data_IF_170756875640
#
_entry.id   IF_170756875640
#
_cell.length_a   1.000
_cell.length_b   1.000
_cell.length_c   1.000
_cell.angle_alpha   90.00
_cell.angle_beta   90.00
_cell.angle_gamma   90.00
#
_symmetry.space_group_name_H-M   'P 1'
#
loop_
_entity.id
_entity.type
_entity.pdbx_description
1 polymer ?
#
# COMPACT_ATOMS: atom_id res chain seq x y z
N UNK A 1 -5.86 -2.92 -4.96
CA UNK A 1 -4.95 -1.54 -5.39
C UNK A 1 -5.87 -0.37 -5.98
N UNK A 2 -5.96 0.88 -5.27
CA UNK A 2 -6.25 1.94 -6.41
C UNK A 2 -5.36 3.01 -6.62
N UNK A 3 -5.32 3.69 -7.54
CA UNK A 3 -4.29 4.10 -7.61
C UNK A 3 -4.91 5.57 -8.35
N UNK A 4 -4.82 6.54 -8.30
CA UNK A 4 -5.63 7.73 -9.10
C UNK A 4 -5.12 8.02 -10.54
N UNK A 5 -5.75 8.16 -11.40
CA UNK A 5 -5.39 8.55 -12.66
C UNK A 5 -5.00 7.11 -13.26
N UNK A 6 -4.81 6.01 -12.64
CA UNK A 6 -4.14 4.48 -13.20
C UNK A 6 -5.46 3.38 -13.39
N UNK A 7 -5.95 2.92 -14.57
CA UNK A 7 -6.52 2.12 -14.20
C UNK A 7 -6.35 0.80 -14.49
N UNK A 8 -6.89 0.07 -13.40
CA UNK A 8 -6.42 -1.70 -13.79
C UNK A 8 -7.44 -2.62 -14.51
N UNK A 9 -7.21 -3.74 -14.30
CA UNK A 9 -8.65 -4.59 -14.90
C UNK A 9 -9.26 -4.97 -13.97
N UNK A 10 -8.99 -4.82 -12.55
CA UNK A 10 -9.94 -5.42 -11.67
C UNK A 10 -11.47 -4.32 -11.15
N UNK A 11 -12.52 -4.57 -11.96
CA UNK A 11 -13.54 -3.71 -12.19
C UNK A 11 -14.25 -4.02 -11.00
N UNK A 12 -14.51 -5.91 -10.27
CA UNK A 12 -15.52 -6.50 -9.90
C UNK A 12 -15.22 -6.36 -8.15
N UNK A 13 -14.18 -6.05 -7.41
CA UNK A 13 -13.90 -6.10 -6.03
C UNK A 13 -13.83 -4.88 -5.54
N UNK A 14 -14.20 -3.81 -6.52
CA UNK A 14 -13.66 -2.44 -6.03
C UNK A 14 -15.35 -1.22 -6.19
N UNK A 15 -16.40 -1.99 -6.31
CA UNK A 15 -18.16 -0.84 -6.32
C UNK A 15 -17.17 -0.05 -7.34
N UNK A 16 -16.79 -0.73 -8.88
CA UNK A 16 -17.16 0.11 -9.90
C UNK A 16 -15.47 0.61 -10.42
N UNK A 17 -14.53 1.22 -9.35
CA UNK A 17 -13.39 1.45 -10.07
C UNK A 17 -12.30 0.56 -9.99
N UNK A 18 -11.92 1.39 -11.37
CA UNK A 18 -10.86 0.05 -12.15
C UNK A 18 -9.53 0.05 -11.36
N UNK A 19 -9.80 -1.14 -10.19
CA UNK A 19 -8.10 -1.23 -9.59
C UNK A 19 -6.95 -2.45 -9.68
N UNK A 20 -6.22 -2.05 -9.23
CA UNK A 20 -5.16 -2.73 -9.76
C UNK A 20 -4.88 -3.98 -8.91
N UNK A 21 -5.21 -5.71 -9.42
CA UNK A 21 -5.15 -6.32 -8.49
C UNK A 21 -3.57 -7.08 -8.45
N UNK A 22 -3.32 -6.75 -6.62
CA UNK A 22 -1.88 -6.94 -6.38
C UNK A 22 -2.01 -8.49 -5.87
N UNK A 23 -0.55 -8.92 -5.98
CA UNK A 23 -1.00 -10.63 -5.46
C UNK A 23 -0.08 -10.51 -3.88
N UNK A 24 0.72 -9.65 -3.85
CA UNK A 24 2.00 -9.43 -2.89
C UNK A 24 2.21 -7.88 -2.62
N UNK A 25 1.97 -7.67 -1.02
CA UNK A 25 2.43 -6.20 -1.00
C UNK A 25 3.38 -6.61 0.52
N UNK A 26 4.08 -5.51 0.70
CA UNK A 26 5.49 -5.51 1.99
C UNK A 26 5.60 -3.86 2.28
N UNK A 27 5.50 -3.64 3.43
CA UNK A 27 5.78 -2.22 4.02
C UNK A 27 5.82 -2.36 5.32
N UNK A 28 7.35 -1.56 5.31
CA UNK A 28 8.08 -1.82 7.09
C UNK A 28 8.27 -0.37 7.81
N UNK A 29 8.18 -0.17 9.03
CA UNK A 29 8.39 0.61 9.92
C UNK A 29 9.43 0.77 10.86
N UNK A 30 10.54 1.52 10.44
CA UNK A 30 11.75 1.11 11.59
C UNK A 30 12.05 2.55 12.43
N UNK A 31 12.09 2.44 13.90
CA UNK A 31 12.50 3.44 15.04
C UNK A 31 13.64 2.71 15.12
N UNK A 32 15.05 3.57 14.83
CA UNK A 32 16.14 3.38 15.38
C UNK A 32 16.49 3.57 16.87
N UNK A 33 16.67 2.69 17.62
CA UNK A 33 16.97 2.59 19.43
C UNK A 33 18.38 3.16 19.30
N UNK A 34 18.99 3.90 20.10
CA UNK A 34 19.98 3.71 20.64
C UNK A 34 19.79 3.54 22.43
N UNK A 35 20.73 2.78 22.61
CA UNK A 35 21.22 2.66 24.52
C UNK A 35 22.53 3.33 24.64
N UNK A 36 22.04 4.33 25.45
CA UNK A 36 23.24 4.52 26.11
C UNK A 36 23.51 4.05 27.49
N UNK A 37 25.11 3.35 26.98
CA UNK A 37 25.52 2.49 28.14
C UNK A 37 25.86 3.10 29.50
N UNK A 38 25.74 4.49 29.82
CA UNK A 38 25.46 5.13 31.11
C UNK A 38 24.43 5.87 31.55
N UNK A 39 23.08 5.25 30.82
CA UNK A 39 21.60 5.72 31.09
C UNK A 39 20.90 5.11 30.42
N UNK A 40 20.37 3.98 31.64
CA UNK A 40 19.35 3.61 31.75
C UNK A 40 17.94 3.54 30.51
N UNK A 41 18.31 4.71 30.22
CA UNK A 41 16.95 5.55 28.96
C UNK A 41 17.29 5.08 27.43
N UNK A 42 16.48 4.09 27.06
CA UNK A 42 16.59 4.37 25.29
C UNK A 42 15.88 5.86 24.72
N UNK A 43 17.02 6.23 24.24
CA UNK A 43 16.40 7.24 23.04
C UNK A 43 15.83 6.56 21.59
N UNK A 44 14.93 7.71 21.83
CA UNK A 44 14.21 7.30 20.27
C UNK A 44 14.78 8.04 19.48
N UNK A 45 15.03 7.77 17.98
CA UNK A 45 15.00 7.93 16.55
C UNK A 45 14.41 8.92 16.44
N UNK A 46 14.02 8.90 14.52
CA UNK A 46 13.40 9.15 13.99
C UNK A 46 12.84 7.75 13.53
N UNK A 47 11.26 7.94 13.14
CA UNK A 47 10.66 6.63 12.58
C UNK A 47 11.67 7.00 10.99
N UNK A 48 11.16 5.62 10.49
CA UNK A 48 11.74 5.62 8.90
C UNK A 48 10.53 5.24 8.32
N UNK A 49 9.47 4.93 7.02
CA UNK A 49 8.72 4.07 6.75
C UNK A 49 9.37 3.66 5.16
N UNK A 50 9.82 2.33 4.53
CA UNK A 50 10.12 1.69 3.77
C UNK A 50 8.83 2.46 2.57
N UNK A 51 9.52 2.33 1.54
CA UNK A 51 8.71 2.37 0.22
C UNK A 51 7.73 1.08 0.11
N UNK A 52 6.27 1.30 -0.07
CA UNK A 52 5.39 -0.03 0.02
C UNK A 52 5.47 -0.63 -1.39
N UNK A 53 6.44 -2.21 -0.87
CA UNK A 53 6.25 -2.65 -2.40
C UNK A 53 5.16 -3.69 -3.06
N UNK A 54 4.83 -3.55 -4.17
CA UNK A 54 3.91 -4.58 -4.56
C UNK A 54 4.24 -5.59 -5.92
N UNK A 55 3.48 -6.05 -6.11
CA UNK A 55 3.43 -7.54 -6.93
C UNK A 55 2.10 -7.53 -7.49
N UNK A 56 2.47 -7.96 -8.64
CA UNK A 56 1.36 -8.40 -9.52
C UNK A 56 1.22 -8.79 -10.99
N UNK A 57 0.50 -9.49 -11.27
CA UNK A 57 0.82 -9.82 -12.84
C UNK A 57 0.29 -8.69 -13.99
N UNK A 58 1.30 -8.69 -15.28
CA UNK A 58 1.34 -7.56 -15.87
C UNK A 58 -0.52 -7.42 -16.93
N UNK A 59 -0.40 -6.22 -16.73
CA UNK A 59 -2.10 -5.81 -17.01
C UNK A 59 -1.91 -4.44 -18.04
N UNK A 60 -3.17 -3.86 -17.88
CA UNK A 60 -3.35 -2.60 -18.61
C UNK A 60 -2.83 -1.80 -17.97
N UNK A 61 -2.25 -1.62 -16.53
CA UNK A 61 -2.20 -0.56 -15.85
C UNK A 61 -0.52 -0.56 -15.77
N UNK A 62 -0.07 -1.39 -16.61
CA UNK A 62 1.82 -1.79 -16.52
C UNK A 62 2.03 -0.55 -17.42
N UNK A 63 1.46 0.14 -18.50
CA UNK A 63 2.52 1.12 -18.88
C UNK A 63 2.28 2.27 -18.25
N UNK A 64 1.09 2.19 -17.99
CA UNK A 64 0.78 3.47 -16.90
C UNK A 64 1.73 3.94 -15.86
N UNK A 65 2.06 2.75 -15.21
CA UNK A 65 2.76 2.65 -14.02
C UNK A 65 4.06 2.66 -14.47
N UNK A 66 4.32 2.66 -15.23
CA UNK A 66 6.01 2.54 -16.25
C UNK A 66 5.84 4.44 -16.31
N UNK A 67 4.96 5.58 -16.90
CA UNK A 67 4.75 6.16 -17.32
C UNK A 67 5.03 7.27 -16.65
N UNK A 68 3.98 7.09 -14.91
CA UNK A 68 4.37 7.74 -13.80
C UNK A 68 5.21 7.43 -13.00
N UNK A 69 6.02 6.39 -13.37
CA UNK A 69 7.62 6.50 -12.52
C UNK A 69 8.66 7.79 -13.64
N UNK A 70 8.20 7.31 -14.87
CA UNK A 70 9.35 8.62 -15.87
C UNK A 70 8.44 9.79 -15.27
N UNK A 71 7.24 9.79 -15.52
CA UNK A 71 7.35 11.75 -15.35
C UNK A 71 6.57 12.25 -13.64
N UNK A 72 7.42 11.06 -12.71
CA UNK A 72 7.15 11.29 -11.15
C UNK A 72 6.03 11.90 -10.93
N UNK A 73 4.69 11.17 -11.34
CA UNK A 73 3.03 11.62 -11.41
C UNK A 73 2.91 11.44 -9.98
N UNK A 74 2.08 12.41 -9.16
CA UNK A 74 1.74 11.91 -7.43
C UNK A 74 0.33 11.76 -8.17
N UNK A 75 0.10 10.73 -6.80
CA UNK A 75 -0.67 10.21 -6.79
C UNK A 75 -1.77 10.22 -5.42
N UNK A 76 -2.77 9.64 -5.20
CA UNK A 76 -3.48 9.24 -4.14
C UNK A 76 -3.40 7.44 -4.20
N UNK A 77 -3.33 6.62 -3.57
CA UNK A 77 -2.96 5.08 -3.50
C UNK A 77 -3.63 4.87 -2.29
N UNK A 78 -4.44 3.73 -2.93
CA UNK A 78 -5.37 3.26 -1.57
C UNK A 78 -5.28 1.59 -1.72
N UNK A 79 -4.36 1.19 -1.21
CA UNK A 79 -4.68 -0.13 -0.77
C UNK A 79 -5.67 -0.76 -0.31
N UNK A 80 -6.50 -1.73 -0.86
CA UNK A 80 -7.90 -2.81 0.10
C UNK A 80 -7.19 -3.69 0.22
N UNK A 81 -7.27 -4.85 1.49
CA UNK A 81 -7.24 -5.93 1.51
C UNK A 81 -8.58 -6.07 2.48
N UNK A 82 -8.90 -7.72 1.94
CA UNK A 82 -10.42 -8.17 2.31
C UNK A 82 -10.76 -9.58 1.81
N UNK A 83 -11.88 -9.40 1.71
CA UNK A 83 -12.50 -11.14 1.66
C UNK A 83 -13.91 -10.32 0.96
N UNK A 84 -14.10 -11.18 -0.21
CA UNK A 84 -15.27 -11.29 -1.11
C UNK A 84 -16.37 -12.42 0.17
N UNK A 85 -17.91 -11.21 0.40
CA UNK A 85 -18.63 -12.49 0.75
C UNK A 85 -20.02 -12.04 0.22
N UNK A 86 -20.80 -13.37 -0.17
CA UNK A 86 -22.29 -12.92 -0.33
C UNK A 86 -22.05 -11.78 -2.22
N UNK A 87 -20.71 -11.71 -2.89
CA UNK A 87 -20.55 -11.07 -3.59
C UNK A 87 -20.53 -9.67 -3.44
N UNK A 88 -19.99 -9.21 -2.49
CA UNK A 88 -19.95 -7.98 -2.21
C UNK A 88 -18.08 -8.30 -1.61
N UNK A 89 -16.87 -7.21 -2.33
CA UNK A 89 -15.87 -6.99 -1.35
C UNK A 89 -16.33 -6.64 -0.03
N UNK A 90 -15.59 -6.89 1.02
CA UNK A 90 -15.72 -6.65 2.32
C UNK A 90 -13.95 -5.98 2.82
N UNK A 91 -13.63 -4.85 2.88
CA UNK A 91 -12.53 -4.53 3.13
C UNK A 91 -12.52 -5.11 4.71
N UNK A 92 -11.10 -5.35 5.04
CA UNK A 92 -10.42 -5.70 6.53
C UNK A 92 -9.44 -4.84 7.00
N UNK A 93 -8.35 -4.57 6.17
CA UNK A 93 -7.04 -3.63 5.99
C UNK A 93 -7.16 -2.90 5.02
N UNK A 94 -7.07 -1.49 5.21
CA UNK A 94 -6.66 -0.28 4.34
C UNK A 94 -5.61 0.45 4.37
N UNK A 95 -4.95 0.79 3.79
CA UNK A 95 -3.58 1.87 3.65
C UNK A 95 -4.13 2.67 2.59
N UNK A 96 -4.20 3.75 2.97
CA UNK A 96 -4.41 5.38 2.29
C UNK A 96 -2.69 6.06 2.06
N UNK A 97 -2.26 5.99 0.89
CA UNK A 97 -0.94 6.72 1.03
C UNK A 97 -1.44 8.31 -0.12
N UNK A 98 -0.72 9.18 0.79
CA UNK A 98 -1.17 10.60 -0.10
C UNK A 98 -0.15 11.01 -0.44
N UNK A 99 0.19 11.91 -1.72
CA UNK A 99 1.62 12.07 -2.39
C UNK A 99 2.16 10.75 -2.61
N UNK A 100 1.50 10.28 -3.00
CA UNK A 100 2.40 8.73 -3.47
C UNK A 100 2.49 8.64 -4.86
N UNK A 101 4.29 8.44 -5.03
CA UNK A 101 4.77 8.26 -6.40
C UNK A 101 5.41 6.92 -6.73
N UNK A 102 5.32 6.48 -7.91
CA UNK A 102 5.66 5.09 -7.95
C UNK A 102 7.60 5.44 -8.26
N UNK A 103 7.71 5.03 -7.16
CA UNK A 103 9.38 4.90 -6.71
C UNK A 103 10.29 4.29 -7.45
N UNK A 104 9.75 3.18 -8.30
CA UNK A 104 10.33 1.83 -8.92
C UNK A 104 9.83 1.35 -9.32
N UNK A 105 9.65 0.51 -10.57
CA UNK A 105 9.02 -0.52 -11.80
C UNK A 105 9.97 -1.48 -12.46
N UNK A 106 9.87 -2.76 -12.20
CA UNK A 106 10.61 -3.48 -12.88
C UNK A 106 9.28 -4.70 -13.86
N UNK A 107 9.35 -5.34 -14.51
CA UNK A 107 8.74 -6.15 -15.17
C UNK A 107 9.56 -7.49 -15.71
N UNK A 108 9.18 -8.52 -15.18
CA UNK A 108 9.66 -9.47 -15.51
C UNK A 108 9.05 -10.85 -16.21
N UNK A 109 9.70 -11.74 -17.22
CA UNK A 109 8.64 -13.41 -17.26
C UNK A 109 9.66 -14.02 -17.36
N UNK A 110 9.11 -14.83 -16.70
CA UNK A 110 9.83 -16.47 -17.01
C UNK A 110 9.55 -16.98 -18.09
N UNK A 111 10.78 -17.68 -18.02
CA UNK A 111 10.52 -19.00 -19.37
C UNK A 111 8.99 -19.87 -19.53
N UNK A 112 8.85 -20.72 -19.98
CA UNK A 112 7.89 -21.76 -19.84
C UNK A 112 6.62 -21.12 -20.25
N UNK A 113 6.34 -19.94 -21.11
CA UNK A 113 5.01 -19.33 -21.37
C UNK A 113 4.20 -18.53 -20.29
N UNK A 114 5.04 -18.78 -18.74
CA UNK A 114 4.35 -17.35 -17.64
C UNK A 114 3.59 -16.29 -18.25
N UNK A 115 3.13 -15.94 -17.64
CA UNK A 115 2.44 -14.38 -18.01
C UNK A 115 3.77 -13.17 -17.05
N UNK A 116 4.20 -12.44 -17.76
CA UNK A 116 4.95 -11.70 -16.84
C UNK A 116 4.33 -11.17 -15.73
N UNK A 117 5.32 -10.74 -14.40
CA UNK A 117 4.90 -10.08 -13.06
C UNK A 117 5.83 -8.90 -13.21
N UNK A 118 4.93 -7.52 -12.72
CA UNK A 118 5.45 -6.41 -12.56
C UNK A 118 5.69 -6.43 -10.43
N UNK A 119 6.50 -5.73 -10.30
CA UNK A 119 7.01 -5.40 -9.33
C UNK A 119 7.44 -4.02 -9.22
N UNK A 120 6.71 -2.72 -8.31
CA UNK A 120 6.71 -2.01 -8.41
C UNK A 120 6.42 -1.22 -6.52
N UNK A 121 6.94 -0.02 -6.51
CA UNK A 121 7.11 0.52 -5.26
C UNK A 121 6.35 1.71 -5.07
N UNK A 122 5.97 2.19 -4.32
CA UNK A 122 5.43 3.43 -4.34
C UNK A 122 6.25 4.26 -2.49
N UNK A 123 6.34 5.34 -3.26
CA UNK A 123 6.81 6.46 -2.28
C UNK A 123 5.52 7.50 -1.50
N UNK A 124 5.62 7.59 -0.45
CA UNK A 124 4.75 8.18 -0.09
C UNK A 124 5.32 9.40 1.02
N UNK A 125 4.04 10.46 1.24
CA UNK A 125 4.80 11.48 2.63
C UNK A 125 3.91 11.20 3.39
N UNK A 126 2.19 11.08 3.54
CA UNK A 126 1.45 10.68 4.73
C UNK A 126 0.96 9.38 4.01
N UNK A 127 0.61 8.56 5.41
CA UNK A 127 0.03 7.13 5.27
C UNK A 127 -0.85 7.17 6.36
N UNK A 128 -2.03 5.89 6.12
CA UNK A 128 -3.12 5.97 6.93
C UNK A 128 -3.32 4.92 7.16
N UNK A 129 -3.33 3.75 8.55
CA UNK A 129 -3.53 2.39 8.15
C UNK A 129 -4.88 2.00 8.94
N UNK A 130 -6.10 1.71 8.52
CA UNK A 130 -7.38 1.20 9.05
C UNK A 130 -7.53 -0.18 9.11
N UNK A 131 -7.71 -1.27 10.11
CA UNK A 131 -8.38 -2.31 10.50
C UNK A 131 -9.91 -2.04 11.35
N UNK A 132 -10.25 -3.02 10.07
CA UNK A 132 -11.71 -2.94 10.71
C UNK A 132 -12.04 -4.70 11.03
N UNK A 133 -12.20 -4.62 12.33
CA UNK A 133 -12.70 -6.59 12.84
C UNK A 133 -14.23 -6.78 12.27
N UNK A 134 -14.22 -7.88 11.83
CA UNK A 134 -15.37 -8.68 11.64
C UNK A 134 -15.33 -9.55 12.47
N UNK A 135 -17.13 -9.34 13.03
CA UNK A 135 -17.70 -9.92 13.91
C UNK A 135 -18.30 -10.89 13.58
N UNK A 136 -18.82 -11.71 13.74
CA UNK A 136 -19.69 -12.94 13.89
C UNK A 136 -21.36 -12.06 13.49
N UNK A 137 -21.47 -11.33 15.05
CA UNK A 137 -22.62 -10.53 15.11
C UNK A 137 -22.28 -9.00 15.33
N UNK A 138 -23.37 -8.55 14.77
CA UNK A 138 -23.25 -7.19 14.31
C UNK A 138 -22.66 -5.85 15.53
N UNK A 139 -22.54 -6.65 16.81
CA UNK A 139 -22.44 -5.13 17.37
C UNK A 139 -20.90 -4.95 17.41
N UNK A 140 -20.57 -3.89 17.06
CA UNK A 140 -19.46 -3.10 16.89
C UNK A 140 -18.15 -4.12 16.88
N UNK A 141 -17.55 -4.64 15.59
CA UNK A 141 -16.10 -4.81 15.99
C UNK A 141 -15.38 -3.71 16.00
N UNK A 142 -14.13 -3.70 17.07
CA UNK A 142 -13.30 -2.36 17.34
C UNK A 142 -12.67 -2.08 15.92
N UNK A 143 -12.50 -1.22 14.99
CA UNK A 143 -11.98 -0.03 14.42
C UNK A 143 -10.54 0.33 15.30
N UNK A 144 -9.57 0.09 14.19
CA UNK A 144 -8.62 0.77 14.57
C UNK A 144 -7.56 1.38 13.28
N UNK A 145 -6.93 2.50 13.86
CA UNK A 145 -6.62 3.52 13.07
C UNK A 145 -4.87 4.04 13.44
N UNK A 146 -4.24 4.07 12.27
CA UNK A 146 -2.92 4.79 12.21
C UNK A 146 -2.45 5.88 11.35
N UNK A 147 -2.27 6.96 11.53
CA UNK A 147 -1.75 7.78 10.60
C UNK A 147 -0.84 8.47 11.10
N UNK A 148 0.40 9.04 9.83
CA UNK A 148 1.29 9.26 10.11
C UNK A 148 1.94 10.37 8.88
N UNK A 149 2.39 11.61 9.77
CA UNK A 149 2.84 12.32 8.39
C UNK A 149 4.42 12.50 8.38
N UNK A 150 4.86 11.97 7.10
CA UNK A 150 6.14 11.53 7.32
C UNK A 150 7.55 12.95 7.18
N UNK A 151 6.84 14.08 6.65
CA UNK A 151 7.22 15.29 6.14
C UNK A 151 7.59 16.09 7.79
N UNK A 152 6.44 16.00 8.10
CA UNK A 152 6.47 16.86 9.83
C UNK A 152 7.28 15.62 10.94
N UNK A 153 7.22 14.00 10.61
CA UNK A 153 7.27 13.24 11.62
C UNK A 153 6.04 13.49 12.88
N UNK A 154 5.17 13.37 12.31
CA UNK A 154 3.96 13.27 13.35
C UNK A 154 2.75 12.42 13.05
N UNK A 155 1.90 11.96 13.92
CA UNK A 155 0.93 11.65 13.85
C UNK A 155 -0.33 12.72 13.00
N UNK A 156 -0.95 12.31 11.98
CA UNK A 156 -1.83 12.31 10.60
C UNK A 156 -3.16 12.31 11.12
#
# INVERSE_FOLDING_TARGET
>A
LVLSDVAGNDTILLDDEAGILCQTWQMQATMPMQMDIANTERTAGRVTFSDMLLTKMSDLSTPALFSSCANATVHTATLRVGRTASGSFMPIFVVTMNNAMVSEIRTEAGGDGKFPTDFFKLNFQKIQIEYKQQGVDVISPGNDSFGWDLSLNLPA
#
